data_IF_202717841176
#
_entry.id   IF_202717841176
#
_cell.length_a   1.000
_cell.length_b   1.000
_cell.length_c   1.000
_cell.angle_alpha   90.00
_cell.angle_beta   90.00
_cell.angle_gamma   90.00
#
_symmetry.space_group_name_H-M   'P 1'
#
loop_
_entity.id
_entity.type
_entity.pdbx_description
1 polymer ?
#
# COMPACT_ATOMS: atom_id res chain seq x y z
N UNK A 1 -14.37 -21.43 21.54
CA UNK A 1 -14.09 -21.76 20.13
C UNK A 1 -12.69 -20.61 19.36
N UNK A 2 -11.78 -21.40 19.34
CA UNK A 2 -10.39 -20.82 18.77
C UNK A 2 -11.01 -20.30 17.22
N UNK A 3 -11.29 -18.80 16.94
CA UNK A 3 -12.12 -18.36 15.54
C UNK A 3 -10.05 -17.90 14.95
N UNK A 4 -9.63 -18.78 14.75
CA UNK A 4 -8.54 -18.66 14.41
C UNK A 4 -8.45 -18.13 12.80
N UNK A 5 -8.12 -16.84 12.82
CA UNK A 5 -8.26 -16.42 10.50
C UNK A 5 -7.88 -17.58 10.00
N UNK A 6 -8.25 -18.19 9.02
CA UNK A 6 -7.98 -18.85 7.58
C UNK A 6 -6.28 -18.53 7.49
N UNK A 7 -5.32 -19.57 7.37
CA UNK A 7 -3.51 -19.11 7.41
C UNK A 7 -3.92 -18.79 5.97
N UNK A 8 -4.27 -18.82 4.55
CA UNK A 8 -4.13 -18.47 3.66
C UNK A 8 -4.48 -17.08 3.53
N UNK A 9 -5.89 -15.59 4.39
CA UNK A 9 -6.15 -14.71 4.78
C UNK A 9 -5.11 -14.28 5.30
N UNK A 10 -4.41 -14.74 6.23
CA UNK A 10 -3.48 -14.09 7.02
C UNK A 10 -2.11 -13.79 6.06
N UNK A 11 -1.64 -14.98 5.05
CA UNK A 11 -0.90 -14.82 4.18
C UNK A 11 -0.44 -13.77 3.15
N UNK A 12 -1.80 -14.13 2.37
CA UNK A 12 -2.41 -12.68 1.65
C UNK A 12 -2.08 -11.20 2.41
N UNK A 13 -2.93 -10.98 3.32
CA UNK A 13 -2.31 -9.99 4.44
C UNK A 13 -0.87 -9.61 4.53
N UNK A 14 0.15 -10.46 5.01
CA UNK A 14 1.35 -10.39 4.74
C UNK A 14 1.83 -9.89 3.79
N UNK A 15 1.44 -10.44 2.35
CA UNK A 15 2.14 -10.22 1.06
C UNK A 15 1.87 -9.22 0.90
N UNK A 16 0.09 -8.31 0.95
CA UNK A 16 -0.01 -7.28 0.97
C UNK A 16 1.02 -5.98 1.72
N UNK A 17 0.94 -6.54 2.99
CA UNK A 17 2.09 -5.29 3.94
C UNK A 17 3.07 -4.85 2.80
N UNK A 18 3.98 -6.67 2.85
CA UNK A 18 4.94 -6.28 2.09
C UNK A 18 5.21 -5.49 0.84
N UNK A 19 3.82 -5.68 -0.12
CA UNK A 19 3.96 -4.93 -1.28
C UNK A 19 3.58 -2.93 -1.09
N UNK A 20 3.24 -2.98 0.34
CA UNK A 20 2.95 -1.94 0.59
C UNK A 20 3.96 -1.19 0.63
N UNK A 21 4.77 -1.58 1.40
CA UNK A 21 6.27 -1.51 1.95
C UNK A 21 7.19 -0.72 0.96
N UNK A 22 7.03 -2.17 -0.03
CA UNK A 22 8.28 -1.85 -1.16
C UNK A 22 7.64 -0.23 -2.06
N UNK A 23 6.25 -0.06 -1.63
CA UNK A 23 5.76 0.65 -2.61
C UNK A 23 6.28 2.56 -1.78
N UNK A 24 5.73 2.28 -0.60
CA UNK A 24 6.35 3.16 0.47
C UNK A 24 7.84 3.60 -0.23
N UNK A 25 8.55 2.99 0.05
CA UNK A 25 10.24 2.76 -0.35
C UNK A 25 10.72 3.24 -0.70
N UNK A 26 9.67 2.93 -2.51
CA UNK A 26 9.85 3.87 -3.86
C UNK A 26 9.58 5.31 -3.73
N UNK A 27 8.47 5.38 -3.60
CA UNK A 27 7.55 6.80 -3.37
C UNK A 27 8.42 7.40 -2.24
N UNK A 28 8.50 7.18 -1.32
CA UNK A 28 9.54 8.41 -0.24
C UNK A 28 10.87 7.99 -0.48
N UNK A 29 11.67 7.19 -1.77
CA UNK A 29 12.90 7.64 -2.22
C UNK A 29 13.02 9.15 -2.97
N UNK A 30 12.08 8.85 -3.53
CA UNK A 30 12.01 10.13 -4.61
C UNK A 30 11.57 11.65 -4.13
N UNK A 31 10.43 11.48 -3.28
CA UNK A 31 10.48 12.64 -2.45
C UNK A 31 10.70 12.85 -1.38
N UNK A 32 12.14 12.38 -0.78
CA UNK A 32 12.26 12.08 0.59
C UNK A 32 11.79 12.61 1.99
N UNK A 33 10.23 11.24 1.85
CA UNK A 33 9.52 11.32 2.79
C UNK A 33 9.14 9.76 3.67
N UNK A 34 10.49 9.12 2.89
CA UNK A 34 10.34 6.96 3.23
C UNK A 34 9.99 6.97 4.15
N UNK A 35 10.18 7.47 5.47
CA UNK A 35 9.77 7.28 6.81
C UNK A 35 8.26 7.09 7.47
N UNK A 36 7.68 8.70 7.17
CA UNK A 36 6.89 9.21 7.39
C UNK A 36 5.61 7.77 6.56
N UNK A 37 6.27 7.56 4.99
CA UNK A 37 4.90 6.76 4.47
C UNK A 37 5.12 5.22 5.39
N UNK A 38 6.39 4.84 5.32
CA UNK A 38 6.48 3.43 6.12
C UNK A 38 5.70 3.46 7.08
N UNK A 39 5.86 4.16 8.16
CA UNK A 39 5.22 4.30 9.36
C UNK A 39 3.19 4.54 8.89
N UNK A 40 3.28 5.10 8.25
CA UNK A 40 1.53 5.42 7.75
C UNK A 40 1.23 4.00 7.07
N UNK A 41 2.00 3.09 6.78
CA UNK A 41 1.70 1.64 6.00
C UNK A 41 1.75 1.35 7.65
N UNK A 42 2.57 0.88 8.09
CA UNK A 42 2.72 0.14 9.17
C UNK A 42 1.84 0.59 10.77
N UNK A 43 1.21 1.72 10.75
CA UNK A 43 0.20 1.88 11.69
C UNK A 43 -1.45 1.77 11.36
N UNK A 44 -1.59 1.52 9.76
CA UNK A 44 -2.88 1.04 9.62
C UNK A 44 -3.04 -0.52 9.61
N UNK A 45 -2.01 -0.98 9.25
CA UNK A 45 -1.77 -2.96 9.76
C UNK A 45 -1.91 -2.66 11.03
N UNK A 46 -0.88 -1.94 12.07
CA UNK A 46 -1.17 -2.78 13.33
C UNK A 46 -2.48 -2.13 13.91
N UNK A 47 -3.25 -1.13 13.55
CA UNK A 47 -4.58 -0.49 14.22
C UNK A 47 -5.58 -1.93 13.75
N UNK A 48 -5.27 -2.68 13.09
CA UNK A 48 -6.72 -3.83 12.65
C UNK A 48 -5.62 -4.89 12.66
N UNK A 49 -4.64 -4.92 13.00
CA UNK A 49 -4.26 -6.83 13.64
C UNK A 49 -4.65 -7.39 14.15
N UNK A 50 -5.76 -7.19 15.27
CA UNK A 50 -7.25 -8.33 15.89
C UNK A 50 -8.14 -8.20 14.94
N UNK A 51 -8.46 -7.73 14.04
CA UNK A 51 -9.43 -7.63 13.46
C UNK A 51 -10.07 -9.37 12.91
N UNK A 52 -11.45 -9.63 13.39
CA UNK A 52 -11.44 -11.22 13.01
C UNK A 52 -12.68 -11.09 12.44
N UNK A 53 -12.92 -10.20 12.45
CA UNK A 53 -14.34 -10.01 11.16
C UNK A 53 -14.03 -10.37 9.80
N UNK A 54 -14.08 -11.20 9.03
CA UNK A 54 -14.18 -11.87 7.69
C UNK A 54 -14.10 -10.53 6.83
N UNK A 55 -15.42 -9.99 7.12
CA UNK A 55 -15.84 -8.74 5.88
C UNK A 55 -14.76 -7.62 5.90
N UNK A 56 -14.50 -7.16 7.27
CA UNK A 56 -13.82 -6.35 7.95
C UNK A 56 -12.63 -6.42 7.09
N UNK A 57 -11.89 -7.50 7.19
CA UNK A 57 -10.30 -8.04 6.72
C UNK A 57 -10.60 -8.23 4.98
N UNK A 58 -11.44 -8.36 4.58
CA UNK A 58 -11.58 -8.17 3.00
C UNK A 58 -11.89 -6.63 2.66
N UNK A 59 -12.42 -5.62 3.25
CA UNK A 59 -12.36 -4.18 2.97
C UNK A 59 -11.38 -3.72 2.91
N UNK A 60 -10.24 -3.90 4.37
CA UNK A 60 -9.16 -3.41 4.44
C UNK A 60 -7.49 -3.72 3.83
N UNK A 61 -7.98 -4.94 2.85
CA UNK A 61 -7.29 -5.19 2.26
C UNK A 61 -7.52 -4.67 1.01
N UNK A 62 -8.95 -4.78 0.21
CA UNK A 62 -9.43 -4.25 -0.28
C UNK A 62 -8.85 -2.52 -0.91
N UNK A 63 -9.29 -1.98 0.16
CA UNK A 63 -8.66 -0.86 0.20
C UNK A 63 -7.27 -0.31 0.29
N UNK A 64 -6.18 -1.31 0.82
CA UNK A 64 -5.23 -1.55 0.66
C UNK A 64 -4.40 -2.01 -1.30
N UNK A 65 -4.90 -2.14 -1.54
CA UNK A 65 -4.89 -3.04 -2.94
C UNK A 65 -5.43 -1.78 -3.79
N UNK A 66 -6.07 -1.08 -3.40
CA UNK A 66 -7.24 0.37 -4.42
C UNK A 66 -5.81 1.13 -4.24
N UNK A 67 -5.56 1.47 -2.88
CA UNK A 67 -4.29 2.50 -2.47
C UNK A 67 -3.04 2.41 -3.78
N UNK A 68 -2.79 0.94 -3.48
CA UNK A 68 -1.40 0.55 -4.52
C UNK A 68 -1.80 0.92 -5.96
N UNK A 69 -2.98 0.80 -6.33
CA UNK A 69 -3.46 0.53 -7.58
C UNK A 69 -3.34 1.95 -8.46
N UNK A 70 -4.15 2.79 -7.45
CA UNK A 70 -4.58 4.66 -7.45
C UNK A 70 -2.60 4.95 -7.83
N UNK A 71 -2.09 4.72 -6.75
CA UNK A 71 -0.50 5.24 -7.02
C UNK A 71 -0.02 4.64 -8.11
N UNK A 72 -0.18 3.24 -8.84
CA UNK A 72 1.09 2.52 -9.97
C UNK A 72 0.23 3.46 -11.19
N UNK A 73 -1.48 3.43 -11.19
CA UNK A 73 -1.40 4.37 -12.54
C UNK A 73 -1.44 5.48 -12.26
N UNK A 74 -1.55 6.99 -11.47
CA UNK A 74 -1.03 7.96 -11.33
C UNK A 74 0.43 8.24 -11.77
N UNK A 75 1.39 6.86 -11.56
CA UNK A 75 2.77 6.71 -11.80
C UNK A 75 3.10 6.67 -13.02
N UNK A 76 2.48 5.82 -13.89
CA UNK A 76 2.57 5.39 -15.42
C UNK A 76 1.66 6.49 -16.06
N UNK A 77 0.33 7.19 -15.31
CA UNK A 77 -0.32 8.31 -16.43
C UNK A 77 0.94 9.60 -16.66
N UNK A 78 1.74 9.81 -15.19
CA UNK A 78 2.62 10.50 -15.20
C UNK A 78 4.58 10.41 -16.14
N UNK A 79 4.36 8.57 -16.51
CA UNK A 79 5.59 8.52 -17.44
C UNK A 79 5.36 8.68 -19.02
N UNK A 80 3.86 8.23 -19.53
CA UNK A 80 3.43 8.36 -20.82
C UNK A 80 2.96 9.88 -21.06
N UNK A 81 2.95 11.09 -20.04
CA UNK A 81 2.87 11.86 -20.80
C UNK A 81 4.29 12.82 -21.52
N UNK A 82 3.96 13.48 -22.76
CA UNK A 82 5.04 13.59 -23.78
C UNK A 82 5.97 14.93 -22.32
N UNK A 83 4.75 15.64 -22.42
CA UNK A 83 5.29 17.18 -21.47
C UNK A 83 6.18 16.65 -19.82
N UNK A 84 5.51 15.79 -19.64
CA UNK A 84 7.10 15.17 -18.26
C UNK A 84 7.98 14.61 -18.48
N UNK A 85 8.40 14.48 -19.79
CA UNK A 85 9.68 14.29 -20.13
C UNK A 85 10.63 15.39 -21.05
N UNK A 86 9.57 16.36 -21.15
CA UNK A 86 10.40 17.29 -21.32
C UNK A 86 10.96 18.63 -20.07
N UNK A 87 9.59 18.57 -18.94
CA UNK A 87 10.14 19.54 -18.27
C UNK A 87 10.88 19.23 -17.02
N UNK A 88 11.01 18.26 -16.67
CA UNK A 88 11.86 17.79 -15.48
C UNK A 88 11.72 18.39 -13.72
N UNK A 89 10.29 18.82 -14.16
CA UNK A 89 9.68 19.08 -12.87
C UNK A 89 8.79 18.10 -12.62
N UNK A 90 9.57 17.58 -11.09
CA UNK A 90 9.21 16.38 -10.33
C UNK A 90 8.24 17.42 -9.39
N UNK A 91 7.19 17.45 -8.85
CA UNK A 91 6.03 18.08 -7.93
C UNK A 91 5.96 16.97 -6.58
#
# INVERSE_FOLDING_TARGET
>A
MNNAIPPHIAQSARNLFRECMRRADYIGAKKGNREALRNLVRYQFRSNMHETDPIKIQECKDAAVRGLFNHMFYEASNMSDPLSRWTGIHD
#
